data_IF_047611437388
#
_entry.id   IF_047611437388
#
_cell.length_a   1.000
_cell.length_b   1.000
_cell.length_c   1.000
_cell.angle_alpha   90.00
_cell.angle_beta   90.00
_cell.angle_gamma   90.00
#
_symmetry.space_group_name_H-M   'P 1'
#
loop_
_entity.id
_entity.type
_entity.pdbx_description
1 polymer ?
#
# COMPACT_ATOMS: atom_id res chain seq x y z
N UNK A 1 -6.59 -7.35 7.33
CA UNK A 1 -5.14 -6.32 7.69
C UNK A 1 -5.56 -6.06 9.09
N UNK A 2 -4.22 -6.02 9.72
CA UNK A 2 -3.44 -6.11 10.90
C UNK A 2 -4.36 -4.59 11.56
N UNK A 3 -4.76 -3.47 10.78
CA UNK A 3 -5.56 -1.94 11.13
C UNK A 3 -7.27 -2.32 10.59
N UNK A 4 -7.66 -1.28 10.92
CA UNK A 4 -8.87 -1.16 10.10
C UNK A 4 -8.98 -0.98 9.28
N UNK A 5 -7.98 0.16 8.18
CA UNK A 5 -8.03 0.65 6.99
C UNK A 5 -6.39 0.07 6.45
N UNK A 6 -6.06 -0.06 5.88
CA UNK A 6 -4.71 -0.02 5.13
C UNK A 6 -4.75 0.48 3.77
N UNK A 7 -3.49 1.69 3.65
CA UNK A 7 -3.31 2.39 2.38
C UNK A 7 -1.98 2.33 2.06
N UNK A 8 -2.19 2.04 0.54
CA UNK A 8 -0.58 1.84 -0.21
C UNK A 8 -0.74 2.96 -1.41
N UNK A 9 1.00 3.37 -1.48
CA UNK A 9 0.77 4.18 -2.28
C UNK A 9 1.56 3.37 -3.84
N UNK A 10 0.86 3.75 -4.88
CA UNK A 10 1.50 3.55 -6.30
C UNK A 10 2.30 4.40 -6.95
N UNK A 11 2.81 6.20 -6.44
CA UNK A 11 3.80 6.54 -6.53
C UNK A 11 5.13 5.98 -7.21
N UNK A 12 5.20 6.71 -8.53
CA UNK A 12 7.05 6.06 -9.11
C UNK A 12 7.90 5.87 -8.54
N UNK A 13 7.83 6.06 -7.22
CA UNK A 13 9.31 5.59 -6.07
C UNK A 13 9.27 4.51 -5.46
N UNK A 14 7.67 4.34 -5.35
CA UNK A 14 7.46 2.68 -4.86
C UNK A 14 7.74 1.59 -5.35
N UNK A 15 7.80 0.37 -4.87
CA UNK A 15 8.44 -0.90 -5.31
C UNK A 15 7.60 -1.37 -6.42
N UNK A 16 6.20 -0.96 -6.66
CA UNK A 16 5.19 -0.89 -8.00
C UNK A 16 4.43 0.16 -8.00
N UNK A 17 4.12 0.62 -9.07
CA UNK A 17 3.66 1.84 -9.23
C UNK A 17 2.78 2.40 -10.49
N UNK A 18 2.07 3.07 -10.51
CA UNK A 18 0.86 3.32 -11.64
C UNK A 18 1.53 4.97 -12.09
N UNK A 19 2.54 5.54 -11.85
CA UNK A 19 2.95 6.59 -11.98
C UNK A 19 2.39 7.45 -10.68
N UNK A 20 1.04 7.74 -10.57
CA UNK A 20 0.23 8.22 -9.55
C UNK A 20 -0.49 7.34 -9.25
N UNK A 21 -0.78 6.98 -7.79
CA UNK A 21 -2.40 6.68 -7.51
C UNK A 21 -2.08 5.71 -6.05
N UNK A 22 -3.37 4.85 -5.61
CA UNK A 22 -3.41 4.90 -4.16
C UNK A 22 -4.31 3.52 -4.55
N UNK A 23 -4.28 2.72 -3.20
CA UNK A 23 -4.99 1.80 -2.92
C UNK A 23 -5.18 1.54 -1.69
N UNK A 24 -6.60 1.35 -1.24
CA UNK A 24 -7.12 1.45 0.58
C UNK A 24 -7.89 0.04 0.37
N UNK A 25 -7.61 -0.96 1.48
CA UNK A 25 -8.12 -2.15 1.78
C UNK A 25 -8.78 -2.15 2.96
N UNK A 26 -9.88 -3.23 3.17
CA UNK A 26 -10.32 -3.49 4.43
C UNK A 26 -10.94 -4.65 4.34
N UNK A 27 -11.16 -5.33 5.80
CA UNK A 27 -11.75 -6.27 5.42
C UNK A 27 -13.43 -6.18 6.30
N UNK A 28 -13.58 -4.73 6.06
CA UNK A 28 -14.91 -4.19 7.00
C UNK A 28 -15.91 -3.85 6.07
N UNK A 29 -17.07 -4.74 5.62
CA UNK A 29 -17.65 -4.29 4.32
C UNK A 29 -18.41 -3.02 4.55
N UNK A 30 -18.73 -2.34 5.54
CA UNK A 30 -19.56 -0.99 6.20
C UNK A 30 -18.37 0.15 5.90
N UNK A 31 -17.02 -0.33 6.52
CA UNK A 31 -15.94 0.78 5.85
C UNK A 31 -15.85 0.43 4.56
N UNK A 32 -15.90 -0.52 3.72
CA UNK A 32 -15.66 -0.48 2.11
C UNK A 32 -16.22 0.56 1.85
N UNK A 33 -17.59 0.42 1.74
CA UNK A 33 -18.38 1.30 0.99
C UNK A 33 -18.90 2.68 1.28
N UNK A 34 -18.10 3.44 2.80
CA UNK A 34 -18.16 4.43 2.62
C UNK A 34 -16.76 4.97 1.87
N UNK A 35 -15.83 4.10 1.79
CA UNK A 35 -15.08 4.74 1.37
C UNK A 35 -15.20 4.83 0.04
N UNK A 36 -15.49 4.01 -0.59
CA UNK A 36 -16.37 4.08 -2.50
C UNK A 36 -17.43 5.16 -2.67
N UNK A 37 -17.98 5.37 -1.89
CA UNK A 37 -18.50 6.82 -1.57
C UNK A 37 -17.77 8.03 -1.62
N UNK A 38 -16.65 8.13 -0.62
CA UNK A 38 -15.75 9.35 -0.28
C UNK A 38 -15.10 9.34 -1.58
N UNK A 39 -14.62 8.12 -2.10
CA UNK A 39 -13.94 8.62 -3.52
C UNK A 39 -14.43 8.86 -4.43
N UNK A 40 -15.64 8.98 -4.62
CA UNK A 40 -16.82 8.83 -5.63
C UNK A 40 -17.65 10.39 -5.34
N UNK A 41 -17.25 11.77 -4.64
CA UNK A 41 -18.21 12.27 -4.56
C UNK A 41 -19.23 12.52 -3.64
N UNK A 42 -19.52 11.21 -2.47
CA UNK A 42 -20.07 10.66 -1.87
C UNK A 42 -21.71 10.45 -2.43
N UNK A 43 -21.47 10.68 -3.75
CA UNK A 43 -22.52 10.24 -4.80
C UNK A 43 -22.77 8.72 -4.72
N UNK A 44 -24.39 8.37 -4.58
CA UNK A 44 -24.77 7.07 -4.57
C UNK A 44 -24.38 6.08 -5.18
N UNK A 45 -23.18 5.19 -5.29
CA UNK A 45 -22.66 4.46 -6.03
C UNK A 45 -23.41 3.12 -5.59
N UNK A 46 -23.36 3.02 -4.51
CA UNK A 46 -23.69 2.04 -3.64
C UNK A 46 -25.67 2.23 -3.62
N UNK A 47 -26.61 1.29 -3.80
CA UNK A 47 -28.07 1.33 -3.23
C UNK A 47 -27.83 1.18 -1.55
N UNK A 48 -27.56 2.40 -0.68
CA UNK A 48 -28.04 1.87 0.22
C UNK A 48 -29.44 1.59 0.98
N UNK A 49 -29.38 0.43 1.81
CA UNK A 49 -30.63 0.40 1.97
C UNK A 49 -31.08 0.74 3.57
N UNK A 50 -30.25 1.82 4.08
CA UNK A 50 -30.58 2.68 5.20
C UNK A 50 -29.70 4.59 4.48
N UNK A 51 -30.51 5.06 4.11
CA UNK A 51 -30.66 6.52 3.95
C UNK A 51 -29.90 7.25 5.14
N UNK A 52 -29.98 6.92 6.59
CA UNK A 52 -29.33 7.35 7.35
C UNK A 52 -27.79 7.71 7.29
N UNK A 53 -26.88 6.14 6.89
CA UNK A 53 -25.78 5.95 6.70
C UNK A 53 -25.41 6.78 5.43
N UNK A 54 -26.34 7.17 4.42
CA UNK A 54 -25.70 8.58 3.49
C UNK A 54 -26.06 9.74 3.70
N UNK A 55 -26.35 10.08 5.15
CA UNK A 55 -26.91 11.78 5.08
C UNK A 55 -25.37 12.49 5.42
N UNK A 56 -25.20 13.44 5.11
CA UNK A 56 -24.09 14.82 5.17
C UNK A 56 -22.76 14.02 5.09
N UNK A 57 -22.66 12.88 4.11
CA UNK A 57 -21.13 12.46 3.52
C UNK A 57 -20.57 13.72 2.58
N UNK A 58 -19.46 13.82 3.22
CA UNK A 58 -18.40 14.55 2.44
C UNK A 58 -17.51 13.78 1.41
N UNK A 59 -17.84 13.67 0.28
CA UNK A 59 -16.73 13.05 -0.62
C UNK A 59 -15.66 13.68 -1.84
N UNK A 60 -15.22 13.66 -2.19
CA UNK A 60 -13.85 13.88 -3.00
C UNK A 60 -13.84 13.15 -5.04
N UNK A 61 -13.23 13.71 -5.44
CA UNK A 61 -12.71 13.28 -6.83
C UNK A 61 -11.49 12.41 -6.74
N UNK A 62 -11.60 11.01 -5.95
CA UNK A 62 -10.25 10.23 -5.86
C UNK A 62 -10.58 9.18 -6.92
N UNK A 63 -11.11 9.07 -7.74
CA UNK A 63 -11.37 7.97 -8.72
C UNK A 63 -9.86 7.82 -9.16
N UNK A 64 -8.83 6.72 -9.16
CA UNK A 64 -8.08 6.27 -10.08
C UNK A 64 -8.60 6.19 -11.38
N UNK A 65 -7.64 6.54 -12.27
CA UNK A 65 -8.49 6.45 -13.78
C UNK A 65 -7.81 4.89 -13.98
N UNK A 66 -8.70 4.91 -15.94
CA UNK A 66 -8.52 3.52 -16.08
C UNK A 66 -7.05 2.97 -16.69
N UNK A 67 -6.12 3.77 -17.02
CA UNK A 67 -4.76 3.51 -17.31
C UNK A 67 -3.91 3.36 -16.35
N UNK A 68 -3.74 4.14 -15.29
CA UNK A 68 -3.37 3.53 -13.93
C UNK A 68 -3.40 2.62 -13.22
N UNK A 69 -4.86 2.32 -13.60
CA UNK A 69 -5.70 1.24 -13.05
C UNK A 69 -5.41 -0.24 -13.51
N UNK A 70 -5.13 -0.17 -14.75
CA UNK A 70 -4.70 -1.09 -16.08
C UNK A 70 -2.83 -1.50 -15.44
N UNK A 71 -2.23 -0.25 -15.51
CA UNK A 71 -0.37 -0.59 -14.70
C UNK A 71 -0.71 -1.18 -13.84
N UNK A 72 -1.22 -0.76 -12.55
CA UNK A 72 -1.20 -1.56 -11.09
C UNK A 72 -1.80 -2.57 -11.56
N UNK A 73 -2.60 -2.77 -12.20
CA UNK A 73 -2.98 -4.93 -12.21
C UNK A 73 -1.71 -5.38 -12.80
N UNK A 74 -0.92 -5.24 -13.47
CA UNK A 74 -0.19 -5.88 -14.16
C UNK A 74 1.15 -5.66 -13.39
N UNK A 75 0.99 -4.26 -12.49
CA UNK A 75 2.61 -4.50 -11.67
C UNK A 75 2.45 -5.24 -10.55
N UNK A 76 1.16 -5.59 -10.09
CA UNK A 76 0.86 -6.21 -8.40
C UNK A 76 1.72 -7.70 -8.67
N UNK A 77 1.76 -8.52 -9.77
CA UNK A 77 1.98 -9.67 -10.24
C UNK A 77 3.80 -9.76 -9.87
N UNK A 78 4.29 -8.38 -9.99
CA UNK A 78 5.67 -8.38 -10.05
C UNK A 78 6.00 -8.21 -9.04
N UNK A 79 5.04 -7.87 -7.85
CA UNK A 79 5.80 -7.54 -6.51
C UNK A 79 6.27 -8.37 -5.64
N UNK A 80 5.60 -9.50 -5.84
CA UNK A 80 6.52 -10.84 -4.59
C UNK A 80 7.64 -11.01 -5.50
N UNK A 81 8.26 -11.09 -6.36
CA UNK A 81 9.51 -11.33 -6.96
C UNK A 81 10.45 -10.15 -6.54
N UNK A 82 10.00 -8.83 -6.95
CA UNK A 82 10.71 -7.34 -6.34
C UNK A 82 11.18 -7.36 -5.09
N UNK A 83 10.11 -7.85 -4.29
CA UNK A 83 10.41 -7.72 -2.82
C UNK A 83 12.27 -8.74 -2.04
N UNK A 84 11.48 -10.06 -2.84
CA UNK A 84 12.45 -11.14 -2.66
C UNK A 84 14.04 -10.96 -3.16
N UNK A 85 14.23 -10.16 -4.29
CA UNK A 85 15.07 -9.66 -4.41
C UNK A 85 15.79 -8.62 -4.11
N UNK A 86 14.93 -7.38 -3.49
CA UNK A 86 15.47 -6.75 -2.28
C UNK A 86 16.00 -7.26 -1.06
N UNK A 87 15.09 -8.55 -0.56
CA UNK A 87 15.13 -8.97 0.77
C UNK A 87 16.65 -9.63 0.61
N UNK A 88 16.93 -10.50 -0.62
CA UNK A 88 18.25 -11.01 -1.03
C UNK A 88 19.90 -9.97 -1.04
N UNK A 89 19.35 -8.85 -1.79
CA UNK A 89 20.51 -7.91 -1.65
C UNK A 89 20.47 -7.18 0.09
N UNK A 90 19.22 -7.21 0.89
CA UNK A 90 19.68 -6.62 2.30
C UNK A 90 20.03 -7.43 3.07
N UNK A 91 20.44 -9.14 3.11
CA UNK A 91 20.65 -10.25 4.05
C UNK A 91 22.11 -10.02 3.04
N UNK A 92 22.12 -9.74 1.72
CA UNK A 92 23.74 -9.96 1.35
C UNK A 92 24.91 -8.56 1.82
N UNK A 93 23.81 -7.76 2.19
CA UNK A 93 24.68 -6.49 2.81
C UNK A 93 24.69 -6.49 4.33
N UNK A 94 23.76 -6.95 5.34
CA UNK A 94 23.79 -7.48 6.29
C UNK A 94 24.95 -8.06 6.44
N UNK A 95 24.86 -9.49 5.79
CA UNK A 95 26.60 -10.57 5.91
C UNK A 95 28.24 -9.30 6.11
N UNK A 96 27.76 -8.53 4.86
CA UNK A 96 28.72 -8.23 4.76
C UNK A 96 29.17 -7.33 5.89
N UNK A 97 28.73 -6.18 5.75
CA UNK A 97 28.61 -4.70 7.18
C UNK A 97 28.43 -5.39 8.81
N UNK A 98 28.46 -6.80 8.85
CA UNK A 98 27.84 -7.01 10.52
C UNK A 98 28.89 -6.81 11.42
N UNK A 99 30.39 -7.17 10.66
CA UNK A 99 31.70 -6.53 11.24
C UNK A 99 32.26 -5.20 11.32
N UNK A 100 31.58 -4.15 10.99
CA UNK A 100 32.16 -2.90 10.55
C UNK A 100 32.09 -2.46 11.79
N UNK A 101 33.14 -1.98 12.37
CA UNK A 101 32.81 -0.90 13.53
C UNK A 101 32.50 0.39 13.36
N UNK A 102 31.26 0.96 14.00
CA UNK A 102 30.42 1.75 14.17
C UNK A 102 29.44 2.15 12.59
N UNK A 103 28.96 0.84 12.06
CA UNK A 103 27.46 0.82 11.06
C UNK A 103 26.95 -0.62 11.81
N UNK A 104 25.47 -0.11 11.95
CA UNK A 104 24.72 -0.68 12.18
C UNK A 104 23.42 -0.66 11.31
N UNK A 105 23.13 -2.03 10.48
CA UNK A 105 22.59 -3.00 9.71
C UNK A 105 21.13 -2.68 10.55
N UNK A 106 19.79 -2.17 9.21
CA UNK A 106 18.70 -2.75 9.81
C UNK A 106 18.25 -4.39 10.36
N UNK A 107 17.63 -4.13 11.75
CA UNK A 107 17.11 -4.98 12.18
C UNK A 107 15.18 -5.59 11.82
N UNK A 108 15.54 -6.65 12.08
CA UNK A 108 14.03 -7.24 11.58
C UNK A 108 13.47 -8.12 12.70
N UNK A 109 12.22 -7.84 13.23
CA UNK A 109 11.75 -8.83 14.27
C UNK A 109 11.47 -9.93 13.68
N UNK A 110 11.55 -11.07 14.44
CA UNK A 110 11.33 -12.39 14.18
C UNK A 110 10.57 -12.73 13.94
N UNK A 111 8.78 -12.07 14.15
CA UNK A 111 7.79 -11.91 13.50
C UNK A 111 7.52 -11.67 12.30
N UNK A 112 8.14 -10.46 11.70
CA UNK A 112 8.02 -9.68 10.54
C UNK A 112 8.68 -10.31 9.57
N UNK A 113 8.42 -9.43 8.33
CA UNK A 113 9.43 -9.50 7.40
C UNK A 113 9.48 -7.65 6.94
N UNK A 114 10.30 -7.66 6.08
CA UNK A 114 11.08 -6.55 5.56
C UNK A 114 10.74 -6.09 4.35
N UNK A 115 9.90 -5.48 4.03
CA UNK A 115 10.14 -5.33 2.13
C UNK A 115 11.18 -3.98 1.72
N UNK A 116 11.99 -3.59 2.63
CA UNK A 116 12.92 -2.68 2.15
C UNK A 116 13.09 -1.59 1.09
N UNK A 117 12.10 -1.02 1.41
CA UNK A 117 11.82 0.54 0.37
C UNK A 117 12.92 1.17 0.56
N UNK A 118 13.85 1.41 1.54
CA UNK A 118 15.03 2.00 1.41
C UNK A 118 15.85 1.14 2.48
N UNK A 119 17.36 0.79 2.05
CA UNK A 119 17.70 -0.08 3.38
C UNK A 119 18.65 1.45 3.88
N UNK A 120 18.04 1.72 5.94
CA UNK A 120 18.92 2.65 5.97
C UNK A 120 19.77 1.79 7.17
N UNK A 121 21.07 2.56 7.41
CA UNK A 121 21.95 2.26 8.22
C UNK A 121 22.29 3.56 8.85
N UNK A 122 22.60 3.38 10.37
CA UNK A 122 22.92 4.59 10.99
C UNK A 122 24.35 4.46 11.67
#
# INVERSE_FOLDING_TARGET
>A
TLADIGGYSLNYHKHIHSGEGGIIVTDDDRLADRMRLIRNHAECVVQSNDPAELSNMLGYNFRMGEIEAAIASVQLTKLAPRVASRQRAADELNAQLAGLTGLSTPKVSAQCSHVYYVYGMV
#
